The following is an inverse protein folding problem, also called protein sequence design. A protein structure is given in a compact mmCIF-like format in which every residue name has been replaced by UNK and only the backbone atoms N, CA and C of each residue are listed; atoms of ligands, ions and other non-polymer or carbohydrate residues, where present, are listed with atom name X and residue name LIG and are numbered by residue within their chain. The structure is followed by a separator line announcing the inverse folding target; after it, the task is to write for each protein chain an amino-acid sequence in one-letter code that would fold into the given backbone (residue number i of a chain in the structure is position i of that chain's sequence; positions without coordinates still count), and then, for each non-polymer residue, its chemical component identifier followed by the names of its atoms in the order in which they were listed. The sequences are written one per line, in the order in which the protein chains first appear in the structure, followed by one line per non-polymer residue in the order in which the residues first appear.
data_IF_302949767167
#
_entry.id   IF_302949767167
#
_cell.length_a   1.000
_cell.length_b   1.000
_cell.length_c   1.000
_cell.angle_alpha   90.00
_cell.angle_beta   90.00
_cell.angle_gamma   90.00
#
_symmetry.space_group_name_H-M   'P 1'
#
loop_
_entity.id
_entity.type
_entity.pdbx_description
1 polymer ?
#
# COMPACT_ATOMS: atom_id res chain seq x y z
N UNK A 1 24.12 -21.63 15.58
CA UNK A 1 22.89 -21.97 16.27
C UNK A 1 22.66 -20.96 17.26
N UNK A 2 22.01 -20.13 17.02
CA UNK A 2 20.72 -19.62 16.41
C UNK A 2 20.60 -18.23 15.72
N UNK A 3 20.45 -18.32 14.16
CA UNK A 3 20.72 -17.04 13.58
C UNK A 3 18.80 -16.61 14.02
N UNK A 4 18.99 -15.46 14.99
CA UNK A 4 17.68 -14.76 15.30
C UNK A 4 17.01 -14.73 14.27
N UNK A 5 15.63 -15.16 13.96
CA UNK A 5 15.05 -14.83 13.16
C UNK A 5 14.49 -13.18 13.81
N UNK A 6 14.93 -12.26 13.17
CA UNK A 6 13.78 -10.84 13.39
C UNK A 6 13.43 -10.99 12.87
N UNK A 7 11.99 -11.71 13.36
CA UNK A 7 10.80 -11.10 12.91
C UNK A 7 10.45 -10.15 11.72
N UNK A 8 10.20 -10.52 10.50
CA UNK A 8 9.96 -9.25 9.69
C UNK A 8 9.11 -8.68 9.68
N UNK A 9 9.28 -7.26 10.66
CA UNK A 9 8.42 -6.25 11.17
C UNK A 9 7.45 -5.74 9.98
N UNK A 10 6.74 -6.74 9.53
CA UNK A 10 5.69 -6.39 8.63
C UNK A 10 4.48 -5.02 8.99
N UNK A 11 4.91 -3.62 8.84
CA UNK A 11 3.88 -2.74 9.35
C UNK A 11 2.79 -2.90 9.57
N UNK A 12 2.25 -2.17 10.70
CA UNK A 12 1.35 -2.20 11.17
C UNK A 12 1.41 -1.97 12.94
N UNK A 13 2.61 -2.07 13.53
CA UNK A 13 3.21 -1.73 14.65
C UNK A 13 3.16 -0.50 15.65
N UNK A 14 1.56 -0.46 15.38
CA UNK A 14 1.25 0.65 16.02
C UNK A 14 0.91 1.48 17.69
N UNK A 15 0.82 -0.42 17.97
CA UNK A 15 -0.01 0.18 19.44
C UNK A 15 1.64 -0.37 20.17
N UNK A 16 2.49 -1.42 19.49
CA UNK A 16 3.97 -1.11 20.49
C UNK A 16 4.17 0.74 20.14
N UNK A 17 4.20 1.13 19.47
CA UNK A 17 4.47 2.70 19.46
C UNK A 17 4.22 3.82 20.18
N UNK A 18 2.25 3.43 20.05
CA UNK A 18 2.06 4.23 21.51
C UNK A 18 2.82 3.38 22.85
N UNK A 19 2.43 2.57 22.88
CA UNK A 19 3.17 1.85 24.29
C UNK A 19 4.68 2.61 24.57
N UNK A 20 5.36 2.88 23.81
CA UNK A 20 6.96 3.29 23.86
C UNK A 20 6.75 4.61 23.92
N UNK A 21 5.56 5.50 23.21
CA UNK A 21 5.76 7.20 23.07
C UNK A 21 4.68 7.28 23.86
N UNK A 22 4.06 7.07 24.26
CA UNK A 22 2.45 7.84 24.65
C UNK A 22 1.74 7.94 23.34
N UNK A 23 0.34 9.09 23.96
CA UNK A 23 -0.43 9.90 23.00
C UNK A 23 -1.69 8.62 22.50
N UNK A 24 -3.09 9.14 22.26
CA UNK A 24 -4.44 7.87 21.84
C UNK A 24 -3.86 7.39 20.69
N UNK A 25 -4.14 6.38 20.61
CA UNK A 25 -4.31 5.69 18.99
C UNK A 25 -4.13 6.20 17.71
N UNK A 26 -5.85 6.99 17.97
CA UNK A 26 -6.55 7.70 16.97
C UNK A 26 -5.15 9.20 16.32
N UNK A 27 -4.59 9.48 17.19
CA UNK A 27 -3.15 10.90 16.45
C UNK A 27 -1.98 10.08 16.15
N UNK A 28 -1.98 8.91 16.08
CA UNK A 28 -1.42 8.03 15.33
C UNK A 28 -1.47 7.73 13.89
N UNK A 29 -0.29 8.61 12.94
CA UNK A 29 -0.91 7.68 11.34
C UNK A 29 0.27 6.76 11.45
N UNK A 30 0.14 5.37 10.57
CA UNK A 30 0.75 4.07 10.68
C UNK A 30 1.19 4.58 8.99
N UNK A 31 2.51 4.71 9.20
CA UNK A 31 2.75 4.57 7.65
C UNK A 31 4.31 3.88 7.27
N UNK A 32 4.18 2.51 8.44
CA UNK A 32 5.25 1.44 8.46
C UNK A 32 4.78 0.34 7.16
N UNK A 33 3.12 0.80 6.68
CA UNK A 33 2.55 -1.07 6.31
C UNK A 33 2.91 -0.23 4.39
N UNK A 34 2.81 0.91 4.47
CA UNK A 34 2.42 1.04 3.01
C UNK A 34 1.43 1.00 2.53
N UNK A 35 0.04 0.77 3.37
CA UNK A 35 -1.18 0.43 2.89
C UNK A 35 -2.00 1.87 3.17
N UNK A 36 -2.83 2.13 1.65
CA UNK A 36 -3.71 3.35 2.55
C UNK A 36 -4.86 3.00 3.44
N UNK A 37 -4.99 3.63 4.85
CA UNK A 37 -5.98 3.37 5.30
C UNK A 37 -7.55 3.88 4.88
N UNK A 38 -7.05 4.53 3.54
CA UNK A 38 -8.60 4.80 3.07
C UNK A 38 -8.22 3.78 1.57
N UNK A 39 -9.77 3.21 1.38
CA UNK A 39 -10.09 2.39 0.37
C UNK A 39 -9.79 3.39 -0.43
N UNK A 40 -9.22 2.66 -1.96
CA UNK A 40 -9.60 3.40 -3.11
C UNK A 40 -10.72 3.42 -4.09
N UNK A 41 -11.81 4.12 -4.09
CA UNK A 41 -13.10 4.11 -4.71
C UNK A 41 -12.78 3.95 -6.20
N UNK A 42 -13.15 2.10 -6.48
CA UNK A 42 -12.71 1.22 -7.72
C UNK A 42 -14.30 1.07 -7.81
N UNK A 43 -14.84 1.31 -8.96
CA UNK A 43 -16.00 1.18 -9.72
C UNK A 43 -15.92 1.07 -10.90
N UNK A 44 -17.21 0.07 -11.26
CA UNK A 44 -16.89 0.08 -12.73
C UNK A 44 -16.75 -1.21 -13.72
N UNK A 45 -16.02 -1.86 -13.20
CA UNK A 45 -14.90 -3.25 -13.59
C UNK A 45 -16.16 -4.31 -14.07
N UNK A 46 -16.46 -4.97 -15.38
CA UNK A 46 -17.31 -5.73 -15.43
C UNK A 46 -15.97 -7.14 -15.49
N UNK A 47 -16.61 -8.97 -15.62
CA UNK A 47 -15.80 -9.50 -14.71
C UNK A 47 -14.78 -9.57 -16.12
N UNK A 48 -14.92 -9.21 -16.93
CA UNK A 48 -13.93 -9.42 -18.30
C UNK A 48 -12.56 -8.69 -17.97
N UNK A 49 -12.59 -7.75 -17.41
CA UNK A 49 -11.52 -7.04 -17.41
C UNK A 49 -10.41 -7.57 -16.48
N UNK A 50 -10.85 -8.31 -15.74
CA UNK A 50 -9.86 -9.40 -14.88
C UNK A 50 -8.90 -10.34 -15.43
N UNK A 51 -9.65 -10.70 -16.27
CA UNK A 51 -9.06 -11.73 -17.25
C UNK A 51 -8.45 -11.48 -18.87
N UNK A 52 -8.96 -10.41 -19.48
CA UNK A 52 -8.90 -9.68 -20.83
C UNK A 52 -7.77 -9.84 -20.94
N UNK A 53 -6.53 -10.15 -22.13
CA UNK A 53 -5.19 -9.93 -22.20
C UNK A 53 -5.55 -8.02 -22.94
N UNK A 54 -4.72 -7.51 -22.58
CA UNK A 54 -4.82 -5.76 -23.01
C UNK A 54 -4.35 -5.79 -25.05
N UNK A 55 -5.45 -6.19 -25.60
CA UNK A 55 -6.04 -5.78 -27.12
C UNK A 55 -4.74 -4.77 -27.82
N UNK A 56 -4.59 -4.88 -29.23
CA UNK A 56 -3.38 -3.76 -29.59
C UNK A 56 -4.01 -2.42 -29.83
N UNK A 57 -5.86 -2.51 -29.63
CA UNK A 57 -5.99 -1.00 -28.98
C UNK A 57 -6.76 -0.46 -27.95
N UNK A 58 -6.38 -0.96 -27.18
CA UNK A 58 -6.38 -0.71 -25.71
C UNK A 58 -5.11 -0.38 -24.75
N UNK A 59 -3.89 -0.16 -25.81
CA UNK A 59 -2.90 0.35 -24.86
C UNK A 59 -2.76 1.37 -25.82
N UNK A 60 -3.30 2.39 -24.71
CA UNK A 60 -3.01 4.10 -24.83
C UNK A 60 -1.66 4.52 -24.35
N UNK A 61 -0.80 4.98 -25.00
CA UNK A 61 0.58 5.07 -24.40
C UNK A 61 0.74 5.78 -23.13
N UNK A 62 0.58 5.63 -22.09
CA UNK A 62 0.51 6.60 -20.80
C UNK A 62 1.82 7.28 -20.84
N UNK A 63 2.17 8.75 -20.71
CA UNK A 63 2.46 9.88 -20.82
C UNK A 63 3.51 9.66 -19.13
N UNK A 64 4.28 9.53 -19.39
CA UNK A 64 5.36 9.82 -17.86
C UNK A 64 5.87 10.50 -18.28
N UNK A 65 5.16 12.10 -17.65
CA UNK A 65 5.70 13.08 -17.40
C UNK A 65 6.79 13.21 -15.71
N UNK A 66 8.12 12.87 -16.69
CA UNK A 66 9.17 13.01 -15.04
C UNK A 66 9.70 14.35 -15.17
N UNK A 67 8.58 15.19 -14.26
CA UNK A 67 9.33 16.08 -14.05
C UNK A 67 10.62 15.88 -12.65
N UNK A 68 11.99 16.07 -13.14
CA UNK A 68 12.80 16.13 -12.52
C UNK A 68 13.58 17.79 -12.11
N UNK A 69 13.68 18.07 -10.81
CA UNK A 69 13.85 19.15 -9.94
C UNK A 69 14.78 18.79 -8.90
#
# INVERSE_FOLDING_TARGET
MADSIRERDHGGGLDAAVARWGGARGDWIDLSTGINPRPYKISGFAPEDWTALPDRGAISPVSVSRTLT
#
